data_IF_322336744961
#
_entry.id   IF_322336744961
#
_cell.length_a   1.000
_cell.length_b   1.000
_cell.length_c   1.000
_cell.angle_alpha   90.00
_cell.angle_beta   90.00
_cell.angle_gamma   90.00
#
_symmetry.space_group_name_H-M   'P 1'
#
loop_
_entity.id
_entity.type
_entity.pdbx_description
1 polymer ?
#
# COMPACT_ATOMS: atom_id res chain seq x y z
N UNK A 1 35.79 17.64 -6.19
CA UNK A 1 35.64 16.36 -6.99
C UNK A 1 35.77 16.41 -8.15
N UNK A 2 35.31 17.22 -8.84
CA UNK A 2 35.58 17.10 -10.21
C UNK A 2 36.85 17.51 -10.89
N UNK A 3 37.65 18.29 -10.13
CA UNK A 3 39.24 18.75 -10.73
C UNK A 3 40.08 17.34 -10.31
N UNK A 4 39.83 16.76 -8.92
CA UNK A 4 40.78 15.64 -8.17
C UNK A 4 40.39 13.86 -9.96
N UNK A 5 38.97 14.47 -10.30
CA UNK A 5 38.69 13.27 -11.25
C UNK A 5 38.96 13.60 -12.64
N UNK A 6 39.17 15.09 -12.96
CA UNK A 6 39.09 15.48 -14.22
C UNK A 6 38.13 15.78 -15.04
N UNK A 7 37.08 15.66 -14.39
CA UNK A 7 35.84 16.36 -15.37
C UNK A 7 35.35 17.40 -14.74
N UNK A 8 34.30 18.05 -15.44
CA UNK A 8 33.92 19.51 -15.21
C UNK A 8 32.00 19.38 -15.09
N UNK A 9 31.14 20.42 -14.64
CA UNK A 9 29.68 20.18 -14.52
C UNK A 9 29.24 20.10 -15.56
N UNK A 10 29.71 20.23 -17.02
CA UNK A 10 29.38 20.20 -18.39
C UNK A 10 29.49 18.83 -19.02
N UNK A 11 30.94 18.03 -17.78
CA UNK A 11 30.90 16.59 -18.32
C UNK A 11 29.78 15.57 -18.66
N UNK A 12 29.45 15.07 -19.87
CA UNK A 12 28.06 14.46 -19.97
C UNK A 12 28.31 13.13 -18.72
N UNK A 13 27.66 12.49 -18.16
CA UNK A 13 27.51 11.44 -17.31
C UNK A 13 28.52 9.93 -17.47
N UNK A 14 28.01 9.53 -18.70
CA UNK A 14 28.81 8.95 -19.81
C UNK A 14 30.13 8.37 -19.40
N UNK A 15 30.84 9.83 -19.35
CA UNK A 15 32.22 10.21 -19.83
C UNK A 15 33.08 10.33 -18.99
N UNK A 16 32.27 9.98 -17.78
CA UNK A 16 32.84 10.33 -15.99
C UNK A 16 33.16 8.97 -15.75
N UNK A 17 34.38 8.79 -15.14
CA UNK A 17 35.41 7.51 -14.75
C UNK A 17 34.07 6.90 -13.51
N UNK A 18 34.14 5.70 -13.34
CA UNK A 18 32.75 4.79 -12.97
C UNK A 18 33.74 4.84 -11.26
N UNK A 19 34.94 4.88 -11.25
CA UNK A 19 35.22 5.41 -9.74
C UNK A 19 35.29 6.85 -9.02
N UNK A 20 34.64 7.84 -10.44
CA UNK A 20 34.51 9.40 -9.82
C UNK A 20 32.66 9.00 -9.38
N UNK A 21 31.94 8.38 -10.37
CA UNK A 21 30.96 8.48 -10.06
C UNK A 21 31.00 7.29 -8.74
N UNK A 22 31.16 6.20 -8.77
CA UNK A 22 31.35 5.61 -7.16
C UNK A 22 31.40 6.90 -5.79
N UNK A 23 32.53 7.28 -6.31
CA UNK A 23 32.81 8.40 -5.39
C UNK A 23 31.86 9.37 -5.23
N UNK A 24 31.09 10.23 -5.91
CA UNK A 24 30.18 10.79 -5.98
C UNK A 24 28.66 10.43 -5.27
N UNK A 25 28.95 8.73 -5.58
CA UNK A 25 27.67 8.55 -4.98
C UNK A 25 27.66 7.86 -3.33
N UNK A 26 28.76 7.21 -3.37
CA UNK A 26 28.76 6.59 -1.86
C UNK A 26 29.73 7.36 -1.18
N UNK A 27 30.66 8.31 -1.83
CA UNK A 27 31.64 9.10 -0.69
C UNK A 27 33.17 8.17 0.01
N UNK A 28 33.81 9.07 0.39
CA UNK A 28 34.81 8.44 0.78
C UNK A 28 35.11 8.70 2.48
N UNK A 29 36.56 7.74 2.53
CA UNK A 29 36.62 8.75 4.25
C UNK A 29 37.97 9.47 3.71
N UNK A 30 38.28 9.87 2.97
CA UNK A 30 39.37 10.46 2.60
C UNK A 30 39.25 11.76 2.04
N UNK A 31 39.85 12.81 3.20
CA UNK A 31 39.76 14.08 3.41
C UNK A 31 39.89 14.84 2.00
N UNK A 32 39.04 15.61 1.47
CA UNK A 32 39.28 16.79 0.10
C UNK A 32 39.74 17.76 1.04
N UNK A 33 40.52 18.32 -0.07
CA UNK A 33 41.02 19.72 0.30
C UNK A 33 40.32 20.66 -0.58
N UNK A 34 39.15 21.20 -0.01
CA UNK A 34 38.60 22.38 -1.04
C UNK A 34 38.67 23.86 -0.55
N UNK A 35 39.19 24.37 -1.83
CA UNK A 35 39.22 25.71 -1.34
C UNK A 35 38.47 26.56 -1.80
N UNK A 36 37.70 27.42 -0.45
CA UNK A 36 37.07 28.29 -0.64
C UNK A 36 36.85 29.23 -0.38
N UNK A 37 36.45 30.43 -1.49
CA UNK A 37 36.47 31.98 -1.07
C UNK A 37 35.46 32.49 -0.31
N UNK A 38 35.98 32.81 0.84
CA UNK A 38 34.99 33.33 1.72
C UNK A 38 35.64 34.82 1.85
N UNK A 39 34.43 35.99 1.70
CA UNK A 39 34.79 37.32 1.90
C UNK A 39 36.16 37.84 1.05
N UNK A 40 36.36 37.40 0.18
CA UNK A 40 37.66 37.72 -0.21
C UNK A 40 39.02 37.25 -0.22
N UNK A 41 38.93 35.81 0.65
CA UNK A 41 40.42 35.04 1.47
C UNK A 41 40.04 33.98 1.08
N UNK A 42 41.17 33.31 0.09
CA UNK A 42 41.17 31.82 0.06
C UNK A 42 41.72 30.74 1.09
N UNK A 43 40.57 30.23 1.57
CA UNK A 43 40.67 29.34 2.95
C UNK A 43 40.86 28.20 2.03
N UNK A 44 41.75 26.83 2.68
CA UNK A 44 41.58 25.97 2.03
C UNK A 44 40.72 24.84 3.62
N UNK A 45 39.99 24.24 3.38
CA UNK A 45 39.39 23.20 4.07
C UNK A 45 39.36 21.79 3.84
N UNK A 46 39.67 20.91 4.64
CA UNK A 46 39.54 19.81 4.86
C UNK A 46 37.98 19.01 4.97
N UNK A 47 37.29 18.28 3.76
CA UNK A 47 35.93 18.22 3.98
C UNK A 47 36.02 16.59 4.00
N UNK A 48 35.37 15.74 4.33
CA UNK A 48 34.98 14.30 4.08
C UNK A 48 33.66 14.63 3.53
N UNK A 49 33.59 13.47 2.21
CA UNK A 49 32.16 13.67 1.51
C UNK A 49 31.72 12.49 1.73
N UNK A 50 30.41 12.52 2.24
CA UNK A 50 29.63 11.55 2.62
C UNK A 50 28.76 10.50 1.26
N UNK A 51 29.21 11.33 0.18
CA UNK A 51 28.55 10.47 -0.89
C UNK A 51 27.28 10.91 -0.97
N UNK A 52 26.73 11.48 -1.79
CA UNK A 52 24.63 11.83 -2.10
C UNK A 52 23.84 10.62 -1.71
N UNK A 53 24.04 9.37 -2.26
CA UNK A 53 22.85 8.06 -1.60
C UNK A 53 23.43 8.58 0.49
N UNK A 54 24.14 8.29 0.72
CA UNK A 54 24.41 8.85 2.34
C UNK A 54 23.51 10.34 3.23
N UNK A 55 24.19 11.17 1.99
CA UNK A 55 23.30 12.46 2.27
C UNK A 55 22.12 12.27 2.13
N UNK A 56 21.28 11.51 0.89
CA UNK A 56 20.00 11.85 0.77
C UNK A 56 18.92 10.87 2.24
N UNK A 57 19.62 9.00 2.24
CA UNK A 57 19.38 8.73 2.94
C UNK A 57 19.19 9.17 4.63
N UNK A 58 20.04 9.93 5.24
CA UNK A 58 20.26 11.00 6.70
C UNK A 58 19.31 12.05 6.32
N UNK A 59 19.20 12.72 5.35
CA UNK A 59 18.06 13.45 5.53
C UNK A 59 16.69 12.85 5.28
N UNK A 60 16.63 12.10 4.77
CA UNK A 60 14.66 10.89 5.18
C UNK A 60 14.71 10.48 6.38
N UNK A 61 15.99 10.48 6.92
CA UNK A 61 15.64 9.69 8.13
C UNK A 61 15.01 10.91 9.20
N UNK A 62 16.43 12.00 9.07
CA UNK A 62 16.27 13.13 10.00
C UNK A 62 14.94 13.66 9.91
N UNK A 63 14.41 14.07 8.52
CA UNK A 63 13.16 14.96 8.47
C UNK A 63 11.89 14.40 7.94
N UNK A 64 11.79 12.97 7.98
CA UNK A 64 10.77 12.31 7.24
C UNK A 64 9.11 12.79 7.26
N UNK A 65 9.00 14.23 8.09
CA UNK A 65 7.86 15.20 8.31
C UNK A 65 8.03 16.51 7.35
N UNK A 66 9.06 16.66 6.79
CA UNK A 66 9.51 18.46 6.55
C UNK A 66 9.76 17.82 5.16
N UNK A 67 9.90 19.37 4.55
CA UNK A 67 9.88 19.32 3.12
C UNK A 67 11.33 18.87 2.47
N UNK A 68 12.46 18.55 3.20
CA UNK A 68 13.64 18.20 2.70
C UNK A 68 13.04 16.71 2.93
N UNK A 69 13.02 16.10 4.06
CA UNK A 69 12.44 14.45 3.43
C UNK A 69 11.66 14.11 2.52
N UNK A 70 10.68 14.80 2.69
CA UNK A 70 9.37 14.78 1.27
C UNK A 70 10.52 14.66 -0.05
N UNK A 71 11.22 15.82 -0.32
CA UNK A 71 12.44 15.78 -1.64
C UNK A 71 13.23 14.36 -1.27
N UNK A 72 14.08 13.94 -0.57
CA UNK A 72 14.56 13.06 -0.16
C UNK A 72 14.07 11.58 -0.31
N UNK A 73 12.62 11.51 -0.19
CA UNK A 73 11.57 10.49 -0.22
C UNK A 73 11.50 9.94 -1.92
N UNK A 74 11.84 11.21 -2.81
CA UNK A 74 11.66 11.12 -4.71
C UNK A 74 12.94 10.58 -5.18
N UNK A 75 13.88 10.21 -4.70
CA UNK A 75 14.77 9.37 -4.71
C UNK A 75 15.20 7.86 -3.96
N UNK A 76 13.95 7.52 -3.35
CA UNK A 76 14.25 6.38 -2.94
C UNK A 76 12.72 5.65 -3.29
N UNK A 77 13.39 4.64 -3.41
CA UNK A 77 12.06 3.00 -4.08
C UNK A 77 12.11 2.38 -2.90
N UNK A 78 10.46 1.84 -2.88
CA UNK A 78 10.48 1.12 -2.10
C UNK A 78 10.52 -0.42 -2.12
N UNK A 79 11.64 -0.98 -1.64
CA UNK A 79 11.72 -2.61 -1.87
C UNK A 79 11.02 -3.50 -0.56
N UNK A 80 10.95 -4.80 -1.19
CA UNK A 80 10.77 -5.86 -0.74
C UNK A 80 11.40 -6.38 0.42
N UNK A 81 11.20 -5.96 1.77
CA UNK A 81 12.09 -6.45 3.20
C UNK A 81 12.65 -8.25 2.47
N UNK A 82 13.82 -8.32 2.30
CA UNK A 82 14.17 -9.75 1.99
C UNK A 82 14.44 -10.42 3.27
N UNK A 83 14.32 -9.92 4.69
CA UNK A 83 14.32 -10.86 5.87
C UNK A 83 12.60 -11.47 5.87
N UNK A 84 11.63 -11.16 5.65
CA UNK A 84 10.24 -11.15 5.79
C UNK A 84 9.46 -11.22 4.64
N UNK A 85 9.83 -11.02 3.10
CA UNK A 85 9.28 -11.52 1.93
C UNK A 85 8.19 -10.60 1.82
N UNK A 86 7.86 -9.63 2.38
CA UNK A 86 6.81 -8.70 2.17
C UNK A 86 5.70 -9.07 3.17
N UNK A 87 5.85 -10.26 4.41
CA UNK A 87 4.90 -10.78 5.38
C UNK A 87 4.56 -9.82 6.43
N UNK A 88 5.92 -8.67 6.86
CA UNK A 88 5.60 -7.94 7.89
C UNK A 88 5.51 -8.47 8.75
N UNK A 89 5.87 -10.32 8.98
CA UNK A 89 5.82 -10.98 10.62
C UNK A 89 7.44 -10.91 10.89
N UNK A 90 7.54 -12.11 11.96
CA UNK A 90 9.26 -12.90 11.83
C UNK A 90 9.01 -13.72 11.17
N UNK A 91 10.37 -14.45 11.12
CA UNK A 91 9.89 -15.95 10.84
C UNK A 91 9.26 -17.63 11.46
N UNK A 92 9.17 -16.88 13.17
CA UNK A 92 8.70 -17.70 13.44
C UNK A 92 6.97 -17.96 13.36
N UNK A 93 6.43 -16.49 13.01
CA UNK A 93 5.02 -16.65 12.81
C UNK A 93 4.47 -17.49 11.40
N UNK A 94 5.23 -17.88 10.84
CA UNK A 94 5.09 -18.45 9.34
C UNK A 94 4.89 -20.27 10.09
N UNK A 95 5.55 -20.44 10.94
CA UNK A 95 5.34 -21.84 11.59
C UNK A 95 4.01 -22.55 11.70
N UNK A 96 3.31 -21.11 12.23
CA UNK A 96 1.86 -21.29 12.57
C UNK A 96 1.22 -21.67 11.46
N UNK A 97 0.46 -23.07 10.71
CA UNK A 97 0.00 -23.37 9.65
C UNK A 97 -1.60 -23.82 10.25
N UNK A 98 -2.46 -23.47 9.39
CA UNK A 98 -3.91 -24.25 9.39
C UNK A 98 -4.11 -24.08 7.58
N UNK A 99 -4.59 -26.23 7.53
CA UNK A 99 -4.89 -26.22 6.49
C UNK A 99 -3.27 -25.82 5.48
N UNK A 100 -2.38 -26.37 6.24
CA UNK A 100 -0.86 -26.10 5.28
C UNK A 100 -0.69 -24.78 4.73
N UNK A 101 -1.41 -23.73 5.19
CA UNK A 101 -1.01 -22.24 4.94
C UNK A 101 -1.10 -21.48 5.79
N UNK A 102 0.32 -20.74 5.95
CA UNK A 102 0.51 -19.50 7.05
C UNK A 102 -0.15 -18.41 6.63
N UNK A 103 -0.34 -17.53 7.77
CA UNK A 103 -0.95 -15.95 8.15
C UNK A 103 -0.77 -15.48 6.62
N UNK A 104 0.51 -15.67 5.54
CA UNK A 104 1.35 -14.44 4.87
C UNK A 104 0.73 -15.36 3.41
N UNK A 105 0.21 -16.28 3.57
CA UNK A 105 0.15 -17.46 2.12
C UNK A 105 -1.74 -16.79 1.95
N UNK A 106 -1.97 -16.94 3.08
CA UNK A 106 -3.63 -16.55 3.50
C UNK A 106 -3.58 -15.06 3.12
N UNK A 107 -3.26 -14.55 3.94
CA UNK A 107 -3.25 -12.64 3.32
C UNK A 107 -2.65 -12.44 1.94
N UNK A 108 -1.95 -13.07 1.27
CA UNK A 108 -1.36 -12.70 0.26
C UNK A 108 -2.72 -13.10 -1.53
N UNK A 109 -3.49 -14.19 -0.98
CA UNK A 109 -4.62 -14.89 -1.27
C UNK A 109 -5.67 -13.68 -2.02
N UNK A 110 -6.11 -13.32 -2.70
CA UNK A 110 -6.90 -12.95 -3.34
C UNK A 110 -8.59 -13.04 -2.60
N UNK A 111 -9.32 -12.41 -2.63
CA UNK A 111 -10.75 -12.65 -1.42
C UNK A 111 -11.57 -13.22 -1.88
N UNK A 112 -11.51 -13.74 -3.42
CA UNK A 112 -12.61 -14.95 -3.60
C UNK A 112 -11.89 -16.05 -3.50
N UNK A 113 -10.71 -16.48 -3.55
CA UNK A 113 -9.62 -17.44 -3.01
C UNK A 113 -10.14 -17.84 -1.78
N UNK A 114 -9.97 -16.69 -0.99
CA UNK A 114 -9.66 -16.59 0.51
C UNK A 114 -11.14 -17.34 0.88
N UNK A 115 -12.55 -16.46 0.50
CA UNK A 115 -13.76 -17.09 0.79
C UNK A 115 -13.95 -18.68 0.65
N UNK A 116 -13.43 -18.55 -0.72
CA UNK A 116 -13.77 -20.12 -1.15
C UNK A 116 -13.11 -21.55 0.08
N UNK A 117 -11.74 -21.09 0.37
CA UNK A 117 -10.89 -21.64 1.49
C UNK A 117 -11.36 -21.46 2.63
N UNK A 118 -11.78 -20.55 3.25
CA UNK A 118 -12.76 -20.31 4.29
C UNK A 118 -13.68 -21.20 4.84
N UNK A 119 -14.63 -20.91 3.57
CA UNK A 119 -15.99 -21.85 3.44
C UNK A 119 -15.85 -23.44 3.65
N UNK A 120 -14.39 -24.05 3.29
CA UNK A 120 -14.48 -25.44 3.03
C UNK A 120 -13.09 -25.92 4.60
N UNK A 121 -12.90 -24.74 5.23
CA UNK A 121 -11.50 -25.22 6.13
C UNK A 121 -12.57 -25.99 7.79
N UNK A 122 -13.56 -25.35 7.68
CA UNK A 122 -14.47 -25.88 8.53
C UNK A 122 -14.90 -27.60 8.59
N UNK A 123 -14.72 -28.37 7.29
CA UNK A 123 -14.96 -29.68 6.98
C UNK A 123 -13.41 -30.39 7.22
N UNK A 124 -12.16 -30.00 7.38
CA UNK A 124 -10.38 -29.88 7.46
C UNK A 124 -10.24 -29.99 8.63
N UNK A 125 -10.89 -29.16 9.55
CA UNK A 125 -10.79 -29.19 11.46
C UNK A 125 -11.49 -30.34 12.10
N UNK A 126 -10.65 -29.98 13.15
CA UNK A 126 -11.00 -31.49 14.17
C UNK A 126 -12.06 -31.30 14.58
N UNK A 127 -12.75 -32.00 15.37
CA UNK A 127 -14.30 -31.65 15.93
C UNK A 127 -14.19 -30.52 16.89
N UNK A 128 -12.71 -30.65 18.05
CA UNK A 128 -12.64 -29.40 18.65
C UNK A 128 -12.09 -27.88 18.13
N UNK A 129 -11.59 -28.66 17.08
CA UNK A 129 -11.00 -26.87 16.51
C UNK A 129 -12.26 -26.22 15.32
N UNK A 130 -13.64 -27.45 14.98
CA UNK A 130 -14.30 -26.82 14.69
C UNK A 130 -15.34 -26.12 15.92
N UNK A 131 -15.47 -26.22 17.07
CA UNK A 131 -16.22 -25.86 17.95
C UNK A 131 -15.66 -24.24 18.26
N UNK A 132 -14.46 -24.11 17.97
CA UNK A 132 -13.65 -22.54 18.28
C UNK A 132 -13.73 -22.23 17.25
N UNK A 133 -13.36 -22.38 15.86
CA UNK A 133 -13.35 -22.00 15.13
C UNK A 133 -14.96 -21.38 13.78
N UNK A 134 -16.13 -22.28 14.64
CA UNK A 134 -17.41 -21.88 13.96
C UNK A 134 -17.72 -20.63 13.81
N UNK A 135 -17.60 -19.84 15.00
CA UNK A 135 -18.22 -18.58 15.11
C UNK A 135 -17.40 -17.62 14.63
N UNK A 136 -16.09 -17.71 14.39
CA UNK A 136 -14.85 -16.95 13.95
C UNK A 136 -14.67 -17.35 12.78
N UNK A 137 -14.83 -18.48 12.32
CA UNK A 137 -14.94 -18.56 10.41
C UNK A 137 -16.49 -17.66 9.90
N UNK A 138 -17.56 -17.90 10.60
CA UNK A 138 -18.69 -16.96 10.30
C UNK A 138 -18.48 -15.51 10.24
N UNK A 139 -17.47 -14.37 11.17
CA UNK A 139 -17.82 -13.45 11.01
C UNK A 139 -16.96 -13.19 9.89
N UNK A 140 -15.87 -13.91 9.70
CA UNK A 140 -14.41 -13.22 8.60
C UNK A 140 -15.47 -13.80 7.10
N UNK A 141 -16.19 -15.31 7.22
CA UNK A 141 -16.80 -15.19 6.01
C UNK A 141 -18.03 -13.70 5.37
N UNK A 142 -18.63 -13.40 6.78
CA UNK A 142 -19.60 -12.04 6.63
C UNK A 142 -18.82 -11.18 6.01
N UNK A 143 -17.96 -10.41 6.94
CA UNK A 143 -16.59 -9.69 6.11
C UNK A 143 -16.07 -9.31 4.78
N UNK A 144 -15.28 -10.77 4.44
CA UNK A 144 -15.27 -11.40 3.19
C UNK A 144 -16.45 -10.92 2.20
N UNK A 145 -17.67 -11.66 2.79
CA UNK A 145 -18.33 -11.23 1.33
C UNK A 145 -18.82 -9.74 1.41
N UNK A 146 -19.16 -9.11 2.57
CA UNK A 146 -19.14 -7.46 1.95
C UNK A 146 -18.36 -6.81 1.25
N UNK A 147 -17.26 -7.44 1.17
CA UNK A 147 -16.02 -6.85 0.16
C UNK A 147 -15.87 -7.25 -1.23
N UNK A 148 -16.92 -8.61 -1.08
CA UNK A 148 -16.88 -9.46 -2.52
C UNK A 148 -18.43 -8.75 -3.15
N UNK A 149 -19.16 -8.99 -2.21
CA UNK A 149 -20.15 -7.79 -3.25
C UNK A 149 -20.16 -6.39 -3.55
N UNK A 150 -19.08 -5.87 -3.09
CA UNK A 150 -19.11 -4.58 -3.79
C UNK A 150 -17.65 -4.87 -5.00
N UNK A 151 -17.77 -5.73 -5.15
CA UNK A 151 -17.03 -6.01 -6.49
C UNK A 151 -15.20 -6.17 -5.94
N UNK A 152 -15.07 -6.20 -5.20
CA UNK A 152 -13.55 -6.39 -4.77
C UNK A 152 -12.38 -7.53 -4.70
N UNK A 153 -13.41 -8.83 -5.41
CA UNK A 153 -12.71 -10.00 -5.65
C UNK A 153 -11.07 -10.26 -5.73
N UNK A 154 -10.45 -9.44 -6.77
CA UNK A 154 -9.14 -9.34 -7.00
C UNK A 154 -8.18 -8.82 -5.72
N UNK A 155 -8.76 -8.56 -4.78
CA UNK A 155 -7.67 -7.97 -3.55
C UNK A 155 -7.46 -8.82 -2.92
N UNK A 156 -6.23 -8.50 -2.34
CA UNK A 156 -5.96 -9.36 -1.49
C UNK A 156 -5.51 -8.59 0.56
N UNK A 157 -5.50 -9.47 1.16
CA UNK A 157 -5.36 -8.64 2.46
C UNK A 157 -4.20 -8.30 2.60
N UNK A 158 -2.92 -8.29 1.90
CA UNK A 158 -1.58 -8.08 2.22
C UNK A 158 -1.84 -6.67 1.67
N UNK A 159 -2.63 -6.07 0.63
CA UNK A 159 -2.42 -5.05 0.07
C UNK A 159 -1.99 -3.82 0.67
N UNK A 160 -0.83 -2.67 0.00
CA UNK A 160 -0.99 -1.69 0.93
C UNK A 160 -2.21 -0.97 0.54
N UNK A 161 -3.09 -0.06 2.05
CA UNK A 161 -3.88 0.93 1.45
C UNK A 161 -3.47 2.16 0.57
N UNK A 162 -2.06 2.53 0.35
CA UNK A 162 -1.46 3.45 -0.40
C UNK A 162 -1.47 3.13 -1.76
N UNK A 163 -1.73 1.62 -2.15
CA UNK A 163 -1.77 1.85 -3.91
C UNK A 163 -3.17 1.26 -4.21
N UNK A 164 -4.34 1.62 -3.49
CA UNK A 164 -5.44 1.76 -3.73
C UNK A 164 -5.64 2.82 -4.43
N UNK A 165 -6.41 2.37 -5.59
CA UNK A 165 -7.64 3.52 -6.59
C UNK A 165 -8.47 4.23 -5.56
N UNK A 166 -8.99 5.57 -5.83
CA UNK A 166 -10.02 5.79 -5.52
C UNK A 166 -11.28 4.98 -5.44
N UNK A 167 -11.42 4.75 -6.21
CA UNK A 167 -12.38 3.76 -6.32
C UNK A 167 -12.39 2.41 -5.40
N UNK A 168 -11.61 1.79 -5.45
CA UNK A 168 -11.24 0.62 -4.36
C UNK A 168 -11.51 1.15 -3.13
N UNK A 169 -10.99 2.30 -2.90
CA UNK A 169 -10.80 2.77 -1.03
C UNK A 169 -12.29 2.88 -0.75
N UNK A 170 -13.40 4.11 -1.54
CA UNK A 170 -14.48 3.94 -1.35
C UNK A 170 -15.71 2.98 -0.99
N UNK A 171 -15.11 1.60 -2.23
CA UNK A 171 -15.97 0.44 -1.99
C UNK A 171 -15.70 0.14 -1.01
N UNK A 172 -14.04 -0.19 0.12
CA UNK A 172 -14.05 -0.66 1.11
C UNK A 172 -14.58 -0.30 2.13
N UNK A 173 -14.79 1.65 2.30
CA UNK A 173 -15.53 1.97 3.03
C UNK A 173 -17.06 1.39 2.77
N UNK A 174 -17.20 1.55 1.87
CA UNK A 174 -18.71 1.44 2.02
C UNK A 174 -19.09 -0.45 2.11
N UNK A 175 -18.00 -1.46 2.35
CA UNK A 175 -18.30 -2.84 2.49
C UNK A 175 -18.10 -2.70 4.28
N UNK A 176 -17.48 -1.75 4.96
CA UNK A 176 -17.33 -1.79 6.26
C UNK A 176 -18.33 -1.15 6.51
N UNK A 177 -18.98 -0.43 5.86
CA UNK A 177 -20.39 0.33 6.57
C UNK A 177 -21.69 -0.25 6.33
N UNK A 178 -21.67 -1.30 5.26
CA UNK A 178 -22.68 -2.18 4.73
C UNK A 178 -22.58 -3.22 6.41
N UNK A 179 -21.18 -3.98 6.34
CA UNK A 179 -20.63 -4.46 7.72
C UNK A 179 -21.18 -4.26 9.36
N UNK A 180 -21.50 -2.72 9.15
CA UNK A 180 -21.45 -2.29 10.93
C UNK A 180 -23.04 -2.13 10.87
N UNK A 181 -23.84 -2.73 9.85
CA UNK A 181 -25.24 -2.76 10.14
C UNK A 181 -25.98 -1.55 11.03
N UNK A 182 -25.13 -0.23 10.64
CA UNK A 182 -25.60 1.33 11.52
C UNK A 182 -27.60 1.27 10.90
N UNK A 183 -28.36 2.13 11.52
CA UNK A 183 -28.99 2.11 10.47
C UNK A 183 -29.71 4.07 10.74
N UNK A 184 -30.60 4.39 10.33
CA UNK A 184 -30.98 5.88 10.23
C UNK A 184 -29.63 6.71 10.23
N UNK A 185 -28.86 6.48 9.23
CA UNK A 185 -27.37 7.11 8.89
C UNK A 185 -27.68 7.66 7.29
N UNK A 186 -27.44 8.60 7.23
CA UNK A 186 -27.55 9.17 5.34
C UNK A 186 -26.06 8.86 4.95
N UNK A 187 -26.04 8.39 4.20
CA UNK A 187 -24.97 7.61 2.86
C UNK A 187 -24.72 8.63 1.73
N UNK A 188 -23.56 9.26 1.98
CA UNK A 188 -23.28 9.85 0.17
C UNK A 188 -22.05 9.40 -0.54
N UNK A 189 -22.43 8.80 -1.89
CA UNK A 189 -21.64 8.40 -2.28
C UNK A 189 -21.41 8.93 -3.69
N UNK A 190 -19.87 9.12 -4.21
CA UNK A 190 -19.37 9.55 -5.43
C UNK A 190 -18.90 8.91 -6.23
N UNK A 191 -19.59 8.83 -7.57
CA UNK A 191 -19.24 7.38 -8.57
C UNK A 191 -18.77 6.20 -7.90
N UNK A 192 -19.93 5.16 -7.21
CA UNK A 192 -19.21 4.41 -6.19
C UNK A 192 -19.19 3.46 -7.61
N UNK A 193 -19.46 2.98 -8.57
CA UNK A 193 -19.32 2.19 -9.95
C UNK A 193 -18.03 2.52 -10.55
N UNK A 194 -17.65 3.20 -10.40
CA UNK A 194 -16.05 4.01 -11.15
C UNK A 194 -15.14 2.84 -11.11
N UNK A 195 -14.65 2.64 -12.19
CA UNK A 195 -13.11 1.38 -12.40
C UNK A 195 -14.92 -0.38 -12.13
N UNK A 196 -15.76 -0.03 -12.10
CA UNK A 196 -16.67 -1.70 -12.21
C UNK A 196 -17.02 -1.85 -13.72
N UNK A 197 -16.76 -3.34 -13.80
CA UNK A 197 -17.36 -3.90 -15.07
C UNK A 197 -18.68 -3.80 -14.61
N UNK A 198 -19.68 -3.97 -15.59
CA UNK A 198 -21.18 -4.01 -15.88
C UNK A 198 -21.73 -4.93 -14.83
N UNK A 199 -20.92 -6.03 -15.14
CA UNK A 199 -21.32 -7.46 -14.09
C UNK A 199 -21.59 -7.16 -12.42
N UNK A 200 -20.37 -6.12 -12.30
CA UNK A 200 -20.45 -5.99 -11.30
C UNK A 200 -20.91 -5.11 -10.38
N UNK A 201 -21.99 -4.12 -11.33
CA UNK A 201 -22.44 -3.08 -10.72
C UNK A 201 -23.93 -3.95 -10.19
N UNK A 202 -24.47 -4.70 -10.86
CA UNK A 202 -25.55 -5.62 -10.20
C UNK A 202 -25.06 -5.99 -8.67
N UNK A 203 -24.08 -6.27 -8.11
CA UNK A 203 -24.06 -6.60 -6.71
C UNK A 203 -23.97 -5.27 -6.26
N UNK A 204 -23.56 -4.49 -6.65
CA UNK A 204 -23.26 -3.19 -5.99
C UNK A 204 -24.81 -2.33 -5.33
N UNK A 205 -25.54 -2.26 -6.76
CA UNK A 205 -26.81 -2.34 -6.34
C UNK A 205 -27.34 -2.78 -5.47
N UNK A 206 -27.41 -4.05 -5.73
CA UNK A 206 -28.03 -4.84 -4.51
C UNK A 206 -27.37 -4.62 -3.18
N UNK A 207 -26.36 -4.64 -2.71
CA UNK A 207 -25.99 -4.01 -1.73
C UNK A 207 -26.16 -2.30 -1.22
N UNK A 208 -26.63 -1.70 -2.22
CA UNK A 208 -27.05 -0.46 -1.90
C UNK A 208 -28.62 -0.57 -1.28
N UNK A 209 -29.50 -1.28 -1.89
CA UNK A 209 -30.64 -1.29 -1.66
C UNK A 209 -30.72 -2.45 -0.41
N UNK A 210 -29.73 -3.12 -0.17
CA UNK A 210 -29.67 -3.58 1.14
C UNK A 210 -29.39 -2.84 2.66
N UNK A 211 -28.22 -1.87 2.21
CA UNK A 211 -28.20 -0.71 2.97
C UNK A 211 -29.62 0.39 3.41
N UNK A 212 -30.72 0.41 2.54
CA UNK A 212 -31.48 1.26 2.27
C UNK A 212 -32.26 0.30 3.07
N UNK A 213 -32.54 -0.74 2.65
CA UNK A 213 -34.05 -1.17 3.75
C UNK A 213 -33.50 -1.89 4.90
N UNK A 214 -32.56 -1.54 5.42
CA UNK A 214 -31.58 -1.86 7.39
C UNK A 214 -32.24 -0.27 7.74
N UNK A 215 -32.92 0.61 7.11
CA UNK A 215 -33.63 1.89 7.33
C UNK A 215 -32.86 3.24 7.40
N UNK A 216 -31.66 2.99 6.47
CA UNK A 216 -30.68 4.08 6.12
C UNK A 216 -31.15 5.15 5.19
N UNK A 217 -30.70 6.35 4.36
CA UNK A 217 -30.89 7.35 3.27
C UNK A 217 -29.70 7.21 2.34
N UNK A 218 -29.76 7.13 1.52
CA UNK A 218 -28.49 6.72 0.19
C UNK A 218 -28.47 8.07 -0.63
N UNK A 219 -27.53 8.81 -0.92
CA UNK A 219 -27.69 9.81 -1.86
C UNK A 219 -26.41 9.25 -2.96
N UNK A 220 -26.46 8.79 -4.23
CA UNK A 220 -25.73 8.68 -5.09
C UNK A 220 -25.68 9.65 -6.12
N UNK A 221 -24.47 9.89 -6.22
CA UNK A 221 -23.75 10.93 -7.86
C UNK A 221 -23.35 9.75 -8.66
N UNK A 222 -23.71 9.61 -9.64
CA UNK A 222 -23.99 8.50 -10.75
C UNK A 222 -24.10 9.05 -12.05
N UNK A 223 -23.43 8.58 -12.95
CA UNK A 223 -23.34 8.51 -14.89
C UNK A 223 -23.83 7.12 -15.26
N UNK A 224 -23.56 6.42 -14.22
CA UNK A 224 -24.29 4.81 -14.82
C UNK A 224 -25.86 4.67 -14.96
N UNK A 225 -26.19 4.31 -15.95
CA UNK A 225 -27.50 4.16 -16.34
C UNK A 225 -28.53 2.97 -15.19
N UNK A 226 -28.16 1.59 -14.89
CA UNK A 226 -28.25 1.07 -14.86
C UNK A 226 -28.51 1.21 -12.96
N UNK A 227 -27.27 1.67 -12.19
CA UNK A 227 -27.56 2.57 -11.21
C UNK A 227 -28.61 3.85 -10.88
N UNK A 228 -28.68 4.83 -11.78
CA UNK A 228 -29.81 5.87 -12.51
C UNK A 228 -31.29 5.19 -12.18
N UNK A 229 -31.42 4.32 -12.96
CA UNK A 229 -32.61 3.29 -13.00
C UNK A 229 -32.87 2.38 -12.08
N UNK A 230 -32.07 2.18 -11.11
CA UNK A 230 -32.05 1.41 -9.92
C UNK A 230 -32.52 2.26 -8.87
N UNK A 231 -32.61 3.61 -9.05
CA UNK A 231 -32.66 4.74 -7.48
C UNK A 231 -34.79 4.45 -7.37
N UNK A 232 -34.93 5.08 -6.28
CA UNK A 232 -36.26 5.10 -5.93
C UNK A 232 -36.78 6.52 -6.21
N UNK A 233 -35.73 7.54 -6.99
CA UNK A 233 -36.01 8.88 -6.52
C UNK A 233 -35.10 9.33 -7.48
#
# INVERSE_FOLDING_TARGET
IGKNFGFTLSTPIEEISEEAIDFILNGSTETLLVSQKVAGVTADAEIEFEGIVNIISRQFEENKTKSIGRWANNFMNKVTCTSCNGSRLQKQAMYFKIDAKSIADIANQDLESLYQWTNTLIEKLSKKQQVIAKEILKEINTRIKFLLDVGLTYLSLNRSSRTLSGGEAQRIRLATQIGSQLVNVLYILDEPSIGLHQRDNEKLITSLKELRDIGNSIIVVEHDKDIMLSSDY
#
